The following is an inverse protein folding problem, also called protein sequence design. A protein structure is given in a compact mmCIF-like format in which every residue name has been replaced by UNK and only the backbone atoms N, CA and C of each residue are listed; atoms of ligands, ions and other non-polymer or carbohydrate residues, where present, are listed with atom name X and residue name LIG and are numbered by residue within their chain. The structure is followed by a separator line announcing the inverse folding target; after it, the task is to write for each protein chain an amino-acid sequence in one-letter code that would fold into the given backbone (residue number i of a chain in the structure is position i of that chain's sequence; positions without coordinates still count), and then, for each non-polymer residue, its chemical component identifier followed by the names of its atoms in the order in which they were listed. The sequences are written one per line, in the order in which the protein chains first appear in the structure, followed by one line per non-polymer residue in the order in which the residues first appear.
data_IF_057525942065
#
_entry.id   IF_057525942065
#
_cell.length_a   1.000
_cell.length_b   1.000
_cell.length_c   1.000
_cell.angle_alpha   90.00
_cell.angle_beta   90.00
_cell.angle_gamma   90.00
#
_symmetry.space_group_name_H-M   'P 1'
#
loop_
_entity.id
_entity.type
_entity.pdbx_description
1 polymer ?
#
# COMPACT_ATOMS: atom_id res chain seq x y z
N UNK A 1 -11.27 11.04 11.21
CA UNK A 1 -11.71 11.44 9.84
C UNK A 1 -11.79 10.19 8.88
N UNK A 2 -11.24 9.25 8.52
CA UNK A 2 -11.66 8.10 6.97
C UNK A 2 -12.18 7.37 7.67
N UNK A 3 -12.18 6.69 8.94
CA UNK A 3 -12.68 5.32 9.82
C UNK A 3 -14.46 5.78 10.20
N UNK A 4 -13.86 7.13 11.35
CA UNK A 4 -14.92 7.06 12.29
C UNK A 4 -15.77 8.68 11.73
N UNK A 5 -15.19 9.08 10.78
CA UNK A 5 -16.41 10.21 10.03
C UNK A 5 -17.12 10.16 8.96
N UNK A 6 -16.29 9.69 7.84
CA UNK A 6 -16.31 10.16 6.18
C UNK A 6 -17.41 8.63 6.18
N UNK A 7 -17.06 6.85 7.00
CA UNK A 7 -17.72 6.06 6.46
C UNK A 7 -18.89 6.15 6.85
N UNK A 8 -19.06 6.23 8.26
CA UNK A 8 -20.52 6.37 8.68
C UNK A 8 -21.32 7.46 7.90
N UNK A 9 -20.84 8.44 7.55
CA UNK A 9 -21.85 9.26 6.24
C UNK A 9 -22.08 9.07 5.01
N UNK A 10 -20.99 8.38 4.23
CA UNK A 10 -21.11 7.46 2.96
C UNK A 10 -22.26 6.05 3.44
N UNK A 11 -22.52 5.67 4.18
CA UNK A 11 -22.94 4.33 4.83
C UNK A 11 -24.61 4.80 4.98
N UNK A 12 -24.42 6.29 4.95
CA UNK A 12 -26.16 6.58 5.08
C UNK A 12 -26.84 6.90 3.98
N UNK A 13 -25.90 7.25 2.98
CA UNK A 13 -26.11 7.58 1.84
C UNK A 13 -25.86 6.09 0.40
N UNK A 14 -25.28 5.83 1.05
CA UNK A 14 -24.93 4.28 -0.16
C UNK A 14 -24.60 3.21 0.97
N UNK A 15 -25.25 2.24 -0.38
CA UNK A 15 -25.45 0.60 -0.05
C UNK A 15 -23.72 0.41 -0.13
N UNK A 16 -22.82 -0.30 0.55
CA UNK A 16 -21.84 -0.85 0.83
C UNK A 16 -21.30 -1.73 1.48
N UNK A 17 -20.52 -3.12 0.92
CA UNK A 17 -20.23 -3.59 2.59
C UNK A 17 -18.90 -2.63 3.54
N UNK A 18 -19.28 -3.04 4.42
CA UNK A 18 -18.81 -1.83 5.72
C UNK A 18 -17.24 -2.65 6.44
N UNK A 19 -17.44 -3.98 6.01
CA UNK A 19 -16.17 -4.53 6.19
C UNK A 19 -15.34 -4.79 5.41
N UNK A 20 -15.33 -4.58 4.16
CA UNK A 20 -14.56 -4.86 2.91
C UNK A 20 -14.07 -3.23 2.11
N UNK A 21 -13.01 -2.77 3.27
CA UNK A 21 -12.58 -1.91 2.32
C UNK A 21 -11.27 -1.79 1.95
N UNK A 22 -10.92 -0.72 0.61
CA UNK A 22 -9.46 -0.88 0.20
C UNK A 22 -9.03 0.29 0.86
N UNK A 23 -7.94 1.01 0.89
CA UNK A 23 -7.09 1.70 0.85
C UNK A 23 -6.19 2.52 -0.23
N UNK A 24 -6.04 2.97 -1.20
CA UNK A 24 -5.33 3.56 -2.45
C UNK A 24 -4.68 5.09 -1.88
N UNK A 25 -3.61 4.67 -2.09
CA UNK A 25 -2.52 5.54 -2.02
C UNK A 25 -1.46 5.74 -2.72
N UNK A 26 -0.97 6.98 -3.67
CA UNK A 26 -0.03 6.87 -4.39
C UNK A 26 1.05 8.09 -3.58
N UNK A 27 2.59 7.69 -4.11
CA UNK A 27 3.60 9.01 -3.47
C UNK A 27 3.24 9.27 -1.77
N UNK A 28 3.10 10.61 -1.20
CA UNK A 28 2.64 10.78 0.09
C UNK A 28 1.53 10.20 0.48
N UNK A 29 0.68 9.87 -0.27
CA UNK A 29 -0.64 8.99 0.05
C UNK A 29 -0.44 7.44 0.49
N UNK A 30 0.85 6.45 -0.40
CA UNK A 30 0.97 6.02 -0.63
C UNK A 30 1.93 5.65 1.01
N UNK A 31 2.45 6.53 1.16
CA UNK A 31 3.06 6.92 2.68
C UNK A 31 2.22 6.84 3.50
N UNK A 32 1.43 7.39 4.17
CA UNK A 32 -0.07 7.46 4.94
C UNK A 32 -1.04 6.09 4.49
N UNK A 33 -1.35 4.98 3.57
CA UNK A 33 -1.42 4.52 3.56
C UNK A 33 -0.64 2.94 3.96
N UNK A 34 0.74 2.93 3.47
CA UNK A 34 1.50 2.36 4.34
C UNK A 34 1.79 2.43 5.63
N UNK A 35 1.56 3.52 6.35
CA UNK A 35 1.46 3.81 7.96
C UNK A 35 -0.05 3.08 8.68
N UNK A 36 -0.95 3.51 7.65
CA UNK A 36 -2.42 2.80 8.16
C UNK A 36 -1.84 1.36 8.04
N UNK A 37 -1.58 0.47 7.27
CA UNK A 37 -1.30 -0.60 6.93
C UNK A 37 -0.41 -0.92 8.48
N UNK A 38 0.46 -0.52 8.39
CA UNK A 38 1.83 -0.80 9.72
C UNK A 38 1.13 -0.20 10.91
N UNK A 39 0.03 0.31 11.28
CA UNK A 39 -0.53 0.53 12.44
C UNK A 39 -1.67 -0.45 12.66
N UNK A 40 -1.43 -1.68 11.97
CA UNK A 40 -2.19 -2.73 11.97
C UNK A 40 -3.75 -2.44 12.40
N UNK A 41 -4.31 -1.37 11.65
CA UNK A 41 -5.75 -0.70 11.54
C UNK A 41 -6.86 -1.98 10.93
N UNK A 42 -7.81 -2.26 11.07
CA UNK A 42 -8.92 -3.75 10.67
C UNK A 42 -9.68 -2.93 10.12
N UNK A 43 -9.42 -1.39 9.63
CA UNK A 43 -10.75 -0.62 8.91
C UNK A 43 -10.19 -0.88 7.75
N UNK A 44 -9.27 -1.66 6.89
CA UNK A 44 -8.80 -1.64 5.75
C UNK A 44 -8.36 -3.30 5.67
N UNK A 45 -9.02 -4.21 4.21
CA UNK A 45 -8.68 -5.25 3.83
C UNK A 45 -7.92 -5.20 2.58
N UNK A 46 -7.69 -4.39 1.83
CA UNK A 46 -6.47 -4.22 0.82
C UNK A 46 -6.01 -2.58 0.91
N UNK A 47 -4.69 -2.89 0.40
CA UNK A 47 -3.64 -1.84 0.09
C UNK A 47 -3.65 -1.69 -1.26
N UNK A 48 -3.69 -0.58 -1.89
CA UNK A 48 -3.43 -0.27 -3.21
C UNK A 48 -1.95 0.80 -3.10
N UNK A 49 -0.97 0.32 -2.83
CA UNK A 49 0.20 1.29 -2.58
C UNK A 49 1.47 2.00 -3.30
N UNK A 50 1.22 2.84 -3.88
CA UNK A 50 2.00 3.25 -5.44
C UNK A 50 3.12 4.23 -4.50
N UNK A 51 4.12 3.51 -5.34
CA UNK A 51 5.76 4.13 -4.93
C UNK A 51 5.46 5.27 -3.46
N UNK A 52 5.40 4.73 -2.09
CA UNK A 52 5.59 5.55 -1.54
C UNK A 52 6.79 5.76 -0.75
N UNK A 53 6.99 6.96 -0.53
CA UNK A 53 7.99 7.58 0.06
C UNK A 53 8.76 6.98 1.39
N UNK A 54 8.81 5.74 1.50
CA UNK A 54 9.17 4.67 2.52
C UNK A 54 10.27 5.11 3.89
N UNK A 55 11.64 5.80 2.94
CA UNK A 55 12.54 6.42 3.90
C UNK A 55 12.45 7.58 4.16
N UNK A 56 10.73 8.13 3.98
CA UNK A 56 10.16 9.88 4.11
C UNK A 56 10.36 9.79 5.53
N UNK A 57 10.55 11.11 6.23
CA UNK A 57 10.17 11.46 7.20
C UNK A 57 11.27 10.66 8.88
N UNK A 58 12.44 10.29 8.15
CA UNK A 58 13.77 9.75 8.93
C UNK A 58 13.55 8.24 9.27
N UNK A 59 13.11 7.47 8.12
CA UNK A 59 12.14 6.26 8.26
C UNK A 59 11.87 5.82 8.77
N UNK A 60 10.74 6.69 9.30
CA UNK A 60 9.14 6.40 10.06
C UNK A 60 8.52 5.09 10.05
N UNK A 61 8.29 4.76 8.64
CA UNK A 61 7.94 3.88 8.40
C UNK A 61 8.28 2.84 8.84
N UNK A 62 9.65 2.53 8.56
CA UNK A 62 10.30 1.00 9.07
C UNK A 62 10.90 1.13 10.29
N UNK A 63 10.63 2.32 11.20
CA UNK A 63 10.62 2.06 12.55
C UNK A 63 9.40 1.69 13.05
N UNK A 64 7.95 2.21 12.52
CA UNK A 64 7.05 1.86 13.12
C UNK A 64 6.28 0.37 12.81
N UNK A 65 7.21 -0.05 11.32
CA UNK A 65 6.95 -1.87 11.27
C UNK A 65 7.63 -2.44 12.13
N UNK A 66 9.29 -2.02 12.23
CA UNK A 66 10.34 -2.63 13.44
C UNK A 66 9.67 -3.04 14.90
N UNK A 67 9.06 -1.54 15.31
CA UNK A 67 8.13 -1.15 16.51
C UNK A 67 7.15 -2.21 16.43
N UNK A 68 6.45 -2.10 15.43
CA UNK A 68 5.20 -3.26 15.37
C UNK A 68 5.63 -4.82 15.45
N UNK A 69 6.45 -5.11 14.88
CA UNK A 69 7.20 -6.67 14.91
C UNK A 69 7.64 -7.08 15.94
N UNK A 70 8.20 -5.82 16.94
CA UNK A 70 8.84 -6.69 17.90
C UNK A 70 7.61 -6.74 19.23
N UNK A 71 6.47 -5.45 18.76
CA UNK A 71 5.69 -5.71 19.72
C UNK A 71 4.04 -6.68 19.46
N UNK A 72 4.50 -7.69 18.53
CA UNK A 72 3.46 -8.32 18.37
C UNK A 72 1.93 -8.11 17.36
N UNK A 73 2.27 -6.51 16.59
CA UNK A 73 1.43 -6.33 15.75
C UNK A 73 1.15 -7.28 14.75
N UNK A 74 -0.38 -7.81 14.64
CA UNK A 74 -0.75 -8.31 13.50
C UNK A 74 -0.76 -7.44 12.36
N UNK A 75 -0.27 -8.00 11.31
CA UNK A 75 -0.51 -7.18 10.26
C UNK A 75 -1.88 -8.17 9.12
N UNK A 76 -2.33 -7.55 8.58
CA UNK A 76 -3.46 -8.61 7.55
C UNK A 76 -4.02 -7.79 6.24
N UNK A 77 -4.39 -8.67 5.46
CA UNK A 77 -4.91 -8.05 4.53
C UNK A 77 -4.03 -8.35 2.78
N UNK A 78 -4.57 -7.96 2.04
CA UNK A 78 -3.83 -8.24 0.40
C UNK A 78 -3.28 -6.57 0.22
N UNK A 79 -1.62 -6.93 -0.38
CA UNK A 79 -1.21 -5.62 -0.19
C UNK A 79 -1.01 -5.53 -2.23
N UNK A 80 -0.71 -4.79 -2.55
CA UNK A 80 -0.18 -4.29 -4.02
C UNK A 80 0.66 -3.07 -3.62
N UNK A 81 1.77 -3.50 -3.95
CA UNK A 81 2.89 -2.16 -3.77
C UNK A 81 3.11 -1.80 -5.37
N UNK A 82 3.11 -1.00 -6.10
CA UNK A 82 3.56 -0.46 -7.66
C UNK A 82 4.57 0.76 -7.91
N UNK A 83 5.17 0.79 -8.24
CA UNK A 83 6.34 1.92 -8.87
C UNK A 83 6.51 2.16 -10.43
N UNK A 84 6.87 3.18 -10.64
CA UNK A 84 7.45 3.21 -11.80
C UNK A 84 8.76 3.04 -11.76
N UNK A 85 9.70 2.40 -12.98
CA UNK A 85 11.01 1.60 -13.03
C UNK A 85 11.79 3.44 -13.37
N UNK A 86 11.42 4.18 -14.44
CA UNK A 86 12.07 5.04 -14.11
C UNK A 86 12.15 6.48 -13.49
N UNK A 87 11.67 6.14 -12.46
CA UNK A 87 11.45 6.87 -10.78
C UNK A 87 13.29 6.75 -10.06
N UNK A 88 14.10 5.60 -10.46
CA UNK A 88 15.33 5.21 -10.29
C UNK A 88 16.54 6.80 -10.94
N UNK A 89 15.97 6.73 -12.27
CA UNK A 89 16.79 7.68 -12.65
C UNK A 89 15.89 9.16 -12.99
N UNK A 90 15.12 9.25 -12.72
CA UNK A 90 14.78 10.95 -12.57
C UNK A 90 14.86 11.77 -11.19
N UNK A 91 15.44 12.68 -11.21
CA UNK A 91 16.38 13.14 -10.21
C UNK A 91 15.42 13.86 -8.65
N UNK A 92 14.56 14.05 -8.68
CA UNK A 92 13.74 14.50 -7.74
C UNK A 92 13.04 13.19 -6.47
N UNK A 93 12.66 11.97 -7.62
CA UNK A 93 12.17 10.98 -6.88
C UNK A 93 13.88 9.98 -6.29
N UNK A 94 14.70 9.96 -7.27
CA UNK A 94 15.94 9.29 -7.10
C UNK A 94 16.60 10.06 -5.78
N UNK A 95 16.46 11.23 -5.52
CA UNK A 95 16.96 11.78 -4.04
C UNK A 95 16.06 11.93 -3.05
N UNK A 96 15.28 11.21 -2.75
CA UNK A 96 13.54 10.76 -2.10
C UNK A 96 13.93 9.51 -1.79
N UNK A 97 14.64 8.48 -2.61
CA UNK A 97 15.22 7.07 -2.55
C UNK A 97 13.37 6.09 -2.77
N UNK A 98 12.58 6.60 -3.77
CA UNK A 98 11.33 6.27 -3.73
C UNK A 98 11.26 5.27 -4.53
N UNK A 99 11.63 4.92 -5.34
CA UNK A 99 12.20 3.26 -6.09
C UNK A 99 12.49 2.58 -4.93
N UNK A 100 13.49 2.76 -4.63
CA UNK A 100 14.49 1.82 -3.50
C UNK A 100 14.07 1.88 -2.10
N UNK A 101 13.55 2.70 -1.71
CA UNK A 101 12.34 2.61 -0.39
C UNK A 101 11.51 1.73 -0.44
N UNK A 102 10.69 1.98 -2.03
CA UNK A 102 9.31 0.71 -1.68
C UNK A 102 10.16 -0.63 -1.85
N UNK A 103 11.32 -0.84 -2.50
CA UNK A 103 11.72 -2.01 -3.13
C UNK A 103 12.15 -2.41 -1.83
N UNK A 104 12.82 -1.82 -0.73
CA UNK A 104 12.94 -2.43 0.74
C UNK A 104 11.91 -2.63 1.58
N UNK A 105 10.74 -1.51 1.37
CA UNK A 105 9.70 -2.20 2.13
C UNK A 105 9.07 -3.51 1.69
N UNK A 106 8.86 -3.57 0.50
CA UNK A 106 8.80 -4.69 -0.17
C UNK A 106 9.30 -5.89 0.16
N UNK A 107 10.41 -5.85 0.42
CA UNK A 107 11.20 -7.25 1.17
C UNK A 107 11.20 -6.60 2.56
N UNK A 108 11.35 -6.35 3.09
CA UNK A 108 11.01 -6.18 4.84
C UNK A 108 9.61 -7.14 5.17
N UNK A 109 8.70 -6.65 4.87
CA UNK A 109 7.30 -7.38 4.48
C UNK A 109 7.22 -8.78 4.12
N UNK A 110 7.78 -9.05 2.97
CA UNK A 110 7.59 -10.42 3.02
C UNK A 110 8.98 -11.16 3.78
N UNK A 111 9.71 -10.72 4.38
CA UNK A 111 10.88 -11.18 5.35
C UNK A 111 10.19 -11.65 6.75
N UNK A 112 9.44 -10.45 7.04
CA UNK A 112 8.83 -10.79 8.40
C UNK A 112 7.27 -11.80 8.41
N UNK A 113 7.54 -12.35 6.94
CA UNK A 113 6.45 -13.63 7.44
C UNK A 113 4.97 -13.37 7.88
N UNK A 114 4.27 -12.16 7.92
CA UNK A 114 3.44 -11.67 8.86
C UNK A 114 1.95 -12.83 7.91
N UNK A 115 1.48 -14.00 9.05
CA UNK A 115 0.62 -14.70 8.79
C UNK A 115 -0.39 -14.73 7.88
N UNK A 116 -1.16 -13.39 7.92
CA UNK A 116 -2.25 -12.84 7.61
C UNK A 116 -2.35 -11.84 6.65
N UNK A 117 -0.71 -11.69 6.23
CA UNK A 117 -0.55 -10.31 5.14
C UNK A 117 -0.20 -11.06 3.91
N UNK A 118 -0.52 -10.98 2.67
CA UNK A 118 -0.20 -11.06 1.41
C UNK A 118 0.66 -9.40 0.59
N UNK A 119 1.58 -10.12 -0.06
CA UNK A 119 2.58 -8.48 -0.47
C UNK A 119 2.44 -8.99 -1.74
N UNK A 120 1.68 -7.99 -3.12
CA UNK A 120 2.47 -8.41 -4.43
C UNK A 120 3.14 -6.98 -4.29
N UNK A 121 4.24 -6.94 -5.45
CA UNK A 121 5.23 -5.83 -5.81
C UNK A 121 5.68 -5.77 -7.33
N UNK A 122 4.61 -4.69 -7.91
CA UNK A 122 5.41 -4.91 -9.56
C UNK A 122 5.72 -3.40 -9.76
N UNK A 123 7.07 -3.05 -10.37
CA UNK A 123 7.41 -2.09 -11.36
C UNK A 123 6.85 -1.61 -12.59
N UNK A 124 6.71 -0.83 -13.06
CA UNK A 124 5.98 -0.55 -14.27
C UNK A 124 7.11 0.04 -15.03
N UNK A 125 7.39 -0.63 -15.92
CA UNK A 125 8.63 -0.33 -16.77
C UNK A 125 8.85 0.91 -18.03
N UNK A 126 9.41 1.80 -18.00
CA UNK A 126 9.42 3.13 -18.53
C UNK A 126 8.40 4.06 -17.99
N UNK A 127 7.89 3.60 -17.31
CA UNK A 127 7.20 4.83 -16.75
C UNK A 127 7.61 5.54 -15.38
N UNK A 128 7.43 6.68 -14.90
CA UNK A 128 7.99 7.67 -13.98
C UNK A 128 6.92 7.53 -12.97
N UNK A 129 6.63 8.66 -12.50
CA UNK A 129 6.14 8.97 -10.85
C UNK A 129 4.95 9.08 -10.86
N UNK A 130 4.76 9.99 -12.03
CA UNK A 130 3.11 10.18 -12.48
C UNK A 130 2.64 9.27 -13.63
N UNK A 131 3.37 8.89 -14.44
CA UNK A 131 2.56 8.32 -15.21
C UNK A 131 2.47 6.29 -14.88
N UNK A 132 3.31 6.10 -14.18
CA UNK A 132 2.77 4.60 -13.19
C UNK A 132 1.71 5.03 -12.93
N UNK A 133 0.88 6.05 -12.21
CA UNK A 133 -0.42 5.87 -11.44
C UNK A 133 -1.68 5.39 -12.35
N UNK A 134 -2.02 5.17 -13.43
CA UNK A 134 -2.78 4.32 -14.17
C UNK A 134 -2.68 3.12 -14.34
N UNK A 135 -1.18 2.53 -14.01
CA UNK A 135 -1.03 1.07 -14.62
C UNK A 135 -1.36 0.55 -13.04
N UNK A 136 -0.72 1.17 -12.32
CA UNK A 136 -0.70 1.38 -10.71
C UNK A 136 -2.38 0.35 -10.52
N UNK A 137 -3.38 2.00 -10.47
CA UNK A 137 -4.46 1.66 -10.17
C UNK A 137 -5.14 0.44 -11.22
N UNK A 138 -4.71 0.23 -12.69
CA UNK A 138 -5.43 -0.97 -13.27
C UNK A 138 -5.00 -1.81 -12.94
N UNK A 139 -3.89 -2.23 -12.62
CA UNK A 139 -3.36 -3.45 -12.25
C UNK A 139 -3.35 -3.92 -10.99
N UNK A 140 -3.36 -2.91 -10.21
CA UNK A 140 -3.85 -3.63 -8.69
C UNK A 140 -5.32 -3.71 -7.98
N UNK A 141 -6.41 -2.81 -8.81
CA UNK A 141 -7.42 -2.77 -8.17
C UNK A 141 -7.95 -4.37 -9.32
N UNK A 142 -7.32 -4.82 -10.41
CA UNK A 142 -7.61 -5.82 -11.18
C UNK A 142 -7.14 -7.23 -9.76
N UNK A 143 -6.00 -6.95 -9.46
CA UNK A 143 -5.18 -8.39 -8.08
C UNK A 143 -6.42 -8.10 -7.14
N UNK A 144 -6.15 -6.83 -6.26
CA UNK A 144 -7.01 -6.70 -5.61
C UNK A 144 -8.29 -7.23 -5.67
N UNK A 145 -9.11 -7.30 -6.62
CA UNK A 145 -10.92 -7.13 -6.36
C UNK A 145 -10.67 -8.34 -7.42
N UNK A 146 -9.86 -9.42 -7.74
CA UNK A 146 -10.27 -10.52 -8.77
C UNK A 146 -11.38 -11.10 -8.20
N UNK A 147 -12.39 -11.54 -9.27
CA UNK A 147 -13.30 -12.40 -8.69
C UNK A 147 -12.51 -13.99 -9.14
N UNK A 148 -12.40 -14.65 -8.03
CA UNK A 148 -11.78 -16.09 -8.13
C UNK A 148 -13.09 -16.65 -8.42
N UNK A 149 -13.34 -17.01 -9.76
CA UNK A 149 -14.47 -17.72 -10.30
C UNK A 149 -14.33 -19.32 -9.19
N UNK A 150 -15.49 -19.73 -8.70
CA UNK A 150 -15.53 -20.60 -8.00
C UNK A 150 -15.68 -21.98 -8.85
N UNK A 151 -14.41 -22.59 -8.85
CA UNK A 151 -14.04 -23.60 -9.81
C UNK A 151 -15.11 -24.54 -9.13
N UNK A 152 -16.14 -24.59 -9.94
CA UNK A 152 -17.05 -25.94 -9.42
C UNK A 152 -16.66 -26.98 -10.37
#
# INVERSE_FOLDING_TARGET
MLVDELRPQLACEFRFDETDHGLLGDSAGGHFATSALLGGTDAFRRYLIGSPAASGCEDHLFQLEEQGSTNGTRLRGDVFLGAGEAEATDPLTASGDILGSMTRLAQTLRLRDYPDLRVTCRFFPGQNHYTAVPSLINTGLRHLYAVTAVRT
#
